data_IF_938127764585
#
_entry.id   IF_938127764585
#
_cell.length_a   1.000
_cell.length_b   1.000
_cell.length_c   1.000
_cell.angle_alpha   90.00
_cell.angle_beta   90.00
_cell.angle_gamma   90.00
#
_symmetry.space_group_name_H-M   'P 1'
#
loop_
_entity.id
_entity.type
_entity.pdbx_description
1 polymer ?
#
# COMPACT_ATOMS: atom_id res chain seq x y z
N UNK A 1 -16.71 -5.43 -37.19
CA UNK A 1 -16.66 -7.62 -37.28
C UNK A 1 -15.10 -7.56 -38.42
N UNK A 2 -14.60 -8.58 -37.41
CA UNK A 2 -13.10 -8.71 -37.90
C UNK A 2 -12.91 -10.40 -36.96
N UNK A 3 -13.53 -10.88 -38.04
CA UNK A 3 -13.19 -12.19 -37.54
C UNK A 3 -11.75 -12.79 -37.40
N UNK A 4 -10.77 -13.43 -36.68
CA UNK A 4 -9.46 -13.67 -36.51
C UNK A 4 -9.50 -15.07 -35.99
N UNK A 5 -9.74 -16.31 -36.58
CA UNK A 5 -9.71 -17.37 -36.21
C UNK A 5 -8.46 -18.10 -36.47
N UNK A 6 -7.51 -17.86 -35.83
CA UNK A 6 -6.43 -18.56 -36.00
C UNK A 6 -6.20 -19.86 -35.33
N UNK A 7 -5.99 -21.47 -35.74
CA UNK A 7 -5.84 -22.74 -35.34
C UNK A 7 -5.06 -22.67 -34.02
N UNK A 8 -5.43 -22.71 -32.93
CA UNK A 8 -4.79 -23.51 -32.09
C UNK A 8 -5.62 -25.14 -31.53
N UNK A 9 -4.44 -26.11 -32.08
CA UNK A 9 -5.15 -27.67 -31.82
C UNK A 9 -4.50 -27.88 -30.42
N UNK A 10 -5.13 -28.73 -29.73
CA UNK A 10 -4.73 -28.87 -28.03
C UNK A 10 -5.98 -28.81 -27.61
N UNK A 11 -6.70 -30.34 -27.07
CA UNK A 11 -7.38 -30.55 -26.59
C UNK A 11 -7.56 -30.11 -24.96
N UNK A 12 -8.11 -29.24 -24.70
CA UNK A 12 -8.39 -28.55 -23.49
C UNK A 12 -10.15 -27.79 -23.99
N UNK A 13 -11.18 -28.08 -22.88
CA UNK A 13 -12.86 -27.80 -22.75
C UNK A 13 -12.29 -26.38 -23.30
N UNK A 14 -13.04 -25.54 -24.53
CA UNK A 14 -13.45 -24.43 -24.49
C UNK A 14 -14.24 -23.81 -23.19
N UNK A 15 -13.57 -22.68 -22.21
CA UNK A 15 -14.03 -22.04 -21.12
C UNK A 15 -15.79 -21.70 -22.15
N UNK A 16 -16.86 -21.94 -21.40
CA UNK A 16 -18.26 -22.11 -21.63
C UNK A 16 -18.83 -20.32 -21.60
N UNK A 17 -17.82 -20.04 -20.63
CA UNK A 17 -18.51 -18.46 -19.99
C UNK A 17 -17.08 -17.72 -20.36
N UNK A 18 -16.83 -16.34 -20.99
CA UNK A 18 -16.13 -15.38 -20.26
C UNK A 18 -16.87 -14.27 -19.46
N UNK A 19 -16.05 -14.02 -18.93
CA UNK A 19 -16.30 -13.02 -17.76
C UNK A 19 -15.39 -11.64 -17.96
N UNK A 20 -16.13 -10.23 -17.86
CA UNK A 20 -14.88 -9.31 -17.87
C UNK A 20 -14.63 -8.58 -16.83
N UNK A 21 -13.42 -8.36 -15.84
CA UNK A 21 -13.10 -7.96 -14.99
C UNK A 21 -12.47 -6.79 -14.81
N UNK A 22 -12.62 -5.76 -14.14
CA UNK A 22 -11.67 -4.61 -13.93
C UNK A 22 -10.68 -5.10 -12.83
N UNK A 23 -9.17 -4.51 -13.48
CA UNK A 23 -8.76 -4.34 -12.37
C UNK A 23 -7.24 -3.75 -12.56
N UNK A 24 -6.50 -3.66 -11.33
CA UNK A 24 -5.39 -2.96 -11.40
C UNK A 24 -4.14 -3.47 -12.10
N UNK A 25 -4.14 -3.22 -13.48
CA UNK A 25 -2.89 -3.98 -14.16
C UNK A 25 -1.69 -3.39 -13.99
N UNK A 26 -0.39 -3.83 -13.54
CA UNK A 26 0.71 -3.45 -13.38
C UNK A 26 1.11 -3.61 -14.50
N UNK A 27 2.27 -1.86 -15.06
CA UNK A 27 2.61 -1.90 -16.56
C UNK A 27 4.23 -2.04 -16.14
N UNK A 28 4.09 -1.42 -15.08
CA UNK A 28 6.28 -1.51 -14.28
C UNK A 28 6.61 -1.97 -13.58
N UNK A 29 7.27 -2.36 -12.68
CA UNK A 29 7.73 -1.82 -11.54
C UNK A 29 9.23 -2.08 -11.38
N UNK A 30 9.99 -1.94 -10.42
CA UNK A 30 11.28 -1.53 -9.92
C UNK A 30 11.02 -2.57 -8.00
N UNK A 31 12.36 -2.86 -8.08
CA UNK A 31 13.12 -3.64 -6.77
C UNK A 31 14.39 -2.95 -6.35
N UNK A 32 14.54 -2.29 -5.43
CA UNK A 32 15.66 -1.67 -4.91
C UNK A 32 15.96 -1.87 -3.68
N UNK A 33 17.21 -1.76 -3.19
CA UNK A 33 18.13 -2.05 -2.45
C UNK A 33 19.01 -0.97 -1.67
N UNK A 34 18.40 0.06 -1.21
CA UNK A 34 18.91 1.22 -1.12
C UNK A 34 19.57 1.35 -0.22
N UNK A 35 21.42 1.81 -0.01
CA UNK A 35 22.18 2.56 0.97
C UNK A 35 22.11 3.71 1.55
N UNK A 36 21.15 4.14 2.37
CA UNK A 36 21.32 5.31 2.79
C UNK A 36 22.32 6.24 3.41
N UNK A 37 23.09 6.51 2.93
CA UNK A 37 24.43 6.82 3.83
C UNK A 37 24.40 8.32 4.29
N UNK A 38 24.63 8.41 5.97
CA UNK A 38 24.53 9.99 6.50
C UNK A 38 23.41 10.45 6.82
N UNK A 39 22.28 10.22 6.59
CA UNK A 39 21.46 10.69 6.45
C UNK A 39 20.88 11.23 7.73
N UNK A 40 20.73 12.72 8.11
CA UNK A 40 20.43 13.59 8.71
C UNK A 40 19.02 13.31 9.67
N UNK A 41 19.27 12.95 11.14
CA UNK A 41 18.22 12.91 12.29
C UNK A 41 17.75 14.33 13.00
N UNK A 42 16.55 14.86 12.14
CA UNK A 42 15.79 15.50 13.17
C UNK A 42 15.21 15.48 14.53
N UNK A 43 15.61 15.73 15.92
CA UNK A 43 15.65 15.38 16.96
C UNK A 43 14.77 17.28 17.10
N UNK A 44 13.53 16.35 18.32
CA UNK A 44 12.86 17.36 19.11
C UNK A 44 14.04 18.07 19.87
N UNK A 45 13.17 19.35 20.65
CA UNK A 45 14.00 20.31 21.50
C UNK A 45 14.54 19.78 22.59
N UNK A 46 13.35 18.51 23.41
CA UNK A 46 14.01 18.38 24.22
C UNK A 46 14.96 17.13 24.16
N UNK A 47 14.41 16.29 22.66
CA UNK A 47 15.40 15.19 22.70
C UNK A 47 16.64 15.69 21.98
N UNK A 48 17.25 16.35 21.74
CA UNK A 48 18.12 17.11 21.17
C UNK A 48 19.23 17.89 22.23
N UNK A 49 18.65 17.96 23.63
CA UNK A 49 19.40 18.32 25.22
C UNK A 49 20.05 17.09 25.51
N UNK A 50 19.20 15.88 25.04
CA UNK A 50 19.81 14.48 25.97
C UNK A 50 21.40 13.89 24.91
N UNK A 51 21.16 14.36 23.38
CA UNK A 51 21.89 14.17 22.27
C UNK A 51 22.99 15.45 22.82
N UNK A 52 22.82 16.47 23.07
CA UNK A 52 24.40 17.57 23.43
C UNK A 52 25.00 16.62 24.03
N UNK A 53 24.53 15.83 25.66
CA UNK A 53 25.08 15.69 26.35
C UNK A 53 25.89 14.18 26.21
N UNK A 54 25.48 13.35 24.84
CA UNK A 54 25.50 12.42 24.70
C UNK A 54 27.07 11.96 24.66
N UNK A 55 27.66 10.88 25.46
CA UNK A 55 28.80 10.13 25.05
C UNK A 55 28.64 9.19 24.37
N UNK A 56 28.03 8.20 23.96
CA UNK A 56 27.61 7.38 22.41
C UNK A 56 26.04 7.52 22.26
N UNK A 57 25.90 7.27 21.18
CA UNK A 57 24.60 7.21 20.50
C UNK A 57 24.56 5.99 19.64
N UNK A 58 23.46 5.06 19.78
CA UNK A 58 23.26 3.82 18.70
C UNK A 58 21.66 4.16 18.28
N UNK A 59 21.17 3.54 17.30
CA UNK A 59 20.17 3.54 16.63
C UNK A 59 19.46 2.13 17.10
N UNK A 60 18.51 1.78 17.63
CA UNK A 60 17.96 0.47 18.33
C UNK A 60 16.76 0.20 17.52
N UNK A 61 15.87 1.06 16.43
CA UNK A 61 14.95 0.34 15.46
C UNK A 61 14.94 1.82 14.68
N UNK A 62 14.30 1.33 13.23
CA UNK A 62 13.71 2.04 12.06
C UNK A 62 12.54 1.74 11.77
N UNK A 63 11.86 2.58 11.83
CA UNK A 63 10.37 2.24 11.27
C UNK A 63 10.10 3.94 9.92
N UNK A 64 9.57 3.02 8.74
CA UNK A 64 9.04 3.82 7.74
C UNK A 64 7.70 4.27 8.53
N UNK A 65 7.20 5.38 8.52
CA UNK A 65 5.42 6.17 9.72
C UNK A 65 5.18 6.25 8.46
N UNK A 66 5.98 7.04 7.36
CA UNK A 66 4.93 7.38 6.13
C UNK A 66 5.73 7.98 4.71
N UNK A 67 4.63 8.12 3.61
CA UNK A 67 5.21 7.97 2.54
C UNK A 67 4.88 9.33 1.67
N UNK A 68 5.36 10.25 0.86
CA UNK A 68 4.54 11.34 0.06
C UNK A 68 5.29 10.63 -0.85
N UNK A 69 4.25 10.62 -1.84
CA UNK A 69 4.29 10.08 -3.79
C UNK A 69 4.25 10.93 -4.34
N UNK A 70 4.85 11.90 -5.30
CA UNK A 70 4.05 12.42 -6.46
C UNK A 70 4.71 11.55 -7.78
N UNK A 71 3.87 12.85 -8.60
CA UNK A 71 4.13 11.82 -9.99
C UNK A 71 3.84 13.10 -10.94
N UNK A 72 5.21 12.72 -12.10
CA UNK A 72 5.17 13.90 -12.74
C UNK A 72 5.73 13.09 -14.41
N UNK A 73 5.16 13.56 -15.32
CA UNK A 73 4.71 13.32 -16.67
C UNK A 73 6.70 13.60 -17.21
N UNK A 74 7.10 12.70 -17.81
CA UNK A 74 8.73 12.80 -18.19
C UNK A 74 8.87 13.80 -19.68
N UNK A 75 9.41 14.42 -19.75
CA UNK A 75 8.99 15.19 -21.35
C UNK A 75 10.33 14.61 -22.09
N UNK A 76 8.97 14.48 -23.66
CA UNK A 76 9.57 13.23 -24.62
C UNK A 76 9.37 12.20 -24.50
N UNK A 77 9.24 10.94 -23.37
CA UNK A 77 8.84 10.22 -23.39
C UNK A 77 7.61 9.49 -23.01
N UNK A 78 6.80 9.57 -23.48
CA UNK A 78 5.27 9.30 -24.03
C UNK A 78 5.15 7.83 -23.38
N UNK A 79 4.10 8.38 -22.10
CA UNK A 79 3.40 6.56 -21.15
C UNK A 79 4.39 6.59 -19.81
N UNK A 80 5.60 7.47 -19.96
CA UNK A 80 6.74 7.07 -18.70
C UNK A 80 6.29 8.23 -17.76
N UNK A 81 6.77 7.99 -16.56
CA UNK A 81 6.49 8.95 -15.24
C UNK A 81 7.50 9.04 -14.68
N UNK A 82 7.84 10.21 -14.07
CA UNK A 82 9.32 10.30 -12.84
C UNK A 82 7.96 10.63 -11.53
N UNK A 83 8.65 9.56 -10.88
CA UNK A 83 7.88 9.40 -9.35
C UNK A 83 8.66 10.02 -8.26
N UNK A 84 8.49 10.58 -7.43
CA UNK A 84 9.15 11.31 -6.57
C UNK A 84 9.10 10.69 -5.13
N UNK A 85 9.30 9.80 -4.64
CA UNK A 85 8.75 8.96 -3.45
C UNK A 85 10.08 9.54 -1.82
N UNK A 86 9.37 10.28 -1.40
CA UNK A 86 9.68 11.56 0.00
C UNK A 86 9.22 9.92 1.19
N UNK A 87 10.67 9.38 1.92
CA UNK A 87 10.25 8.27 2.92
C UNK A 87 10.72 9.26 3.89
N UNK A 88 9.78 9.05 5.31
CA UNK A 88 9.92 9.80 6.54
C UNK A 88 9.82 8.19 7.39
N UNK A 89 11.48 8.40 7.96
CA UNK A 89 11.67 7.23 8.82
C UNK A 89 11.14 7.96 10.67
N UNK A 90 10.76 7.09 11.16
CA UNK A 90 11.00 7.57 12.75
C UNK A 90 11.96 6.38 13.36
N UNK A 91 13.64 6.91 13.90
CA UNK A 91 14.28 6.35 14.17
C UNK A 91 14.56 6.18 15.86
N UNK A 92 14.31 5.30 16.62
CA UNK A 92 14.65 5.42 17.75
C UNK A 92 16.21 5.11 18.30
N UNK A 93 16.56 5.94 19.35
CA UNK A 93 17.85 6.22 19.47
C UNK A 93 18.18 5.62 20.83
N UNK A 94 19.37 5.05 21.33
CA UNK A 94 19.42 4.51 22.82
C UNK A 94 20.79 5.64 23.04
N UNK A 95 20.34 6.41 24.10
CA UNK A 95 21.62 7.31 24.62
C UNK A 95 22.03 7.27 25.50
N UNK A 96 23.63 7.18 25.42
CA UNK A 96 24.39 7.20 26.86
C UNK A 96 24.84 8.25 26.97
N UNK A 97 24.27 8.77 28.50
CA UNK A 97 24.63 10.26 28.46
C UNK A 97 25.64 10.01 30.24
N UNK A 98 26.77 10.97 30.53
CA UNK A 98 27.41 10.37 31.32
C UNK A 98 28.30 9.58 31.74
N UNK A 99 28.31 8.38 30.40
CA UNK A 99 28.67 7.11 30.90
C UNK A 99 27.98 6.16 31.82
N UNK A 100 26.32 6.57 32.31
CA UNK A 100 25.91 5.88 33.63
C UNK A 100 24.62 5.44 33.53
N UNK A 101 23.67 6.55 32.66
CA UNK A 101 22.63 6.70 32.08
C UNK A 101 22.54 6.43 30.67
N UNK A 102 21.58 5.32 30.38
CA UNK A 102 21.29 4.99 28.92
C UNK A 102 19.62 5.60 29.41
N UNK A 103 19.20 6.69 27.74
CA UNK A 103 17.59 6.91 27.64
C UNK A 103 17.55 6.47 25.97
N UNK A 104 16.12 6.85 25.58
CA UNK A 104 15.59 6.56 24.51
C UNK A 104 14.79 7.99 24.47
N UNK A 105 15.34 8.23 22.91
CA UNK A 105 15.09 9.11 22.21
C UNK A 105 14.81 8.85 20.27
N UNK A 106 13.61 9.55 19.78
CA UNK A 106 13.36 9.36 18.60
C UNK A 106 13.85 10.60 18.11
N UNK A 107 13.73 10.11 16.68
CA UNK A 107 14.14 11.03 15.73
C UNK A 107 13.84 10.84 14.42
N UNK A 108 13.46 12.45 13.05
CA UNK A 108 12.86 11.49 12.27
C UNK A 108 14.24 11.95 11.35
N UNK A 109 14.19 10.70 10.32
CA UNK A 109 15.15 11.13 9.34
C UNK A 109 14.13 11.20 7.83
N UNK A 110 14.67 12.02 6.59
CA UNK A 110 13.76 11.78 5.87
C UNK A 110 14.94 11.89 4.55
N UNK A 111 13.69 11.12 3.05
CA UNK A 111 14.87 10.89 1.98
C UNK A 111 13.91 10.41 0.71
N UNK A 112 14.72 11.29 -0.15
CA UNK A 112 14.04 11.62 -1.65
C UNK A 112 14.19 10.68 -2.25
N UNK A 113 13.71 9.53 -3.10
CA UNK A 113 14.18 8.44 -3.79
C UNK A 113 13.56 9.26 -5.26
N UNK A 114 14.11 9.31 -6.30
CA UNK A 114 13.56 9.20 -7.70
C UNK A 114 13.77 7.85 -8.58
N UNK A 115 12.15 7.62 -9.31
CA UNK A 115 12.28 6.62 -10.41
C UNK A 115 11.35 6.76 -11.61
N UNK A 116 11.65 6.45 -12.50
CA UNK A 116 11.07 6.66 -13.72
C UNK A 116 10.37 5.15 -14.22
N UNK A 117 8.91 5.37 -14.22
CA UNK A 117 8.23 3.88 -14.53
C UNK A 117 7.25 4.16 -15.78
N UNK A 118 7.32 3.33 -16.73
CA UNK A 118 6.01 3.23 -17.73
C UNK A 118 4.68 2.82 -16.82
N UNK A 119 3.67 3.67 -17.34
CA UNK A 119 2.27 3.59 -16.66
C UNK A 119 1.49 3.81 -17.70
N UNK A 120 2.14 3.61 -18.91
CA UNK A 120 1.14 3.43 -20.54
C UNK A 120 0.34 5.62 -20.43
N UNK A 121 -0.10 5.80 -21.72
CA UNK A 121 -0.66 7.11 -21.85
C UNK A 121 -2.34 6.33 -21.60
N UNK A 122 -3.45 7.51 -21.12
CA UNK A 122 -5.00 7.60 -21.24
C UNK A 122 -5.03 9.43 -21.87
N UNK A 123 -5.40 9.06 -22.80
CA UNK A 123 -5.99 10.14 -23.18
C UNK A 123 -7.82 10.50 -23.29
N UNK A 124 -8.17 9.90 -21.88
CA UNK A 124 -9.78 10.26 -21.88
C UNK A 124 -10.26 10.79 -20.81
N UNK A 125 -11.09 11.58 -20.85
CA UNK A 125 -12.01 11.99 -19.26
C UNK A 125 -12.96 10.94 -18.92
N UNK A 126 -12.36 10.28 -17.20
CA UNK A 126 -13.33 9.65 -16.78
C UNK A 126 -14.43 10.28 -15.74
N UNK A 127 -15.58 10.02 -16.06
CA UNK A 127 -16.91 10.51 -15.38
C UNK A 127 -17.14 9.28 -14.74
N UNK A 128 -17.91 9.20 -13.20
CA UNK A 128 -18.38 8.15 -12.49
C UNK A 128 -19.77 8.81 -12.14
N UNK A 129 -20.74 7.97 -12.12
CA UNK A 129 -22.32 8.20 -11.32
C UNK A 129 -22.20 8.04 -10.11
N UNK A 130 -22.78 8.72 -8.90
CA UNK A 130 -22.99 8.73 -8.24
C UNK A 130 -24.24 7.79 -7.72
N UNK A 131 -24.40 6.36 -7.24
CA UNK A 131 -25.23 5.91 -6.92
C UNK A 131 -26.10 5.87 -5.65
N UNK A 132 -26.02 6.84 -4.91
CA UNK A 132 -26.94 7.32 -4.03
C UNK A 132 -27.98 8.57 -4.52
N UNK A 133 -27.66 8.99 -5.73
CA UNK A 133 -28.00 10.37 -6.58
C UNK A 133 -28.85 9.59 -7.59
N UNK A 134 -29.89 8.91 -7.55
CA UNK A 134 -30.64 8.28 -8.63
C UNK A 134 -32.31 9.42 -9.13
N UNK A 135 -32.25 10.43 -8.65
CA UNK A 135 -33.10 11.17 -8.67
C UNK A 135 -33.47 11.38 -9.97
N UNK A 136 -34.86 11.41 -10.30
CA UNK A 136 -34.95 11.65 -11.90
C UNK A 136 -35.31 13.46 -11.48
N UNK A 137 -34.16 14.20 -12.64
CA UNK A 137 -34.34 16.12 -12.77
C UNK A 137 -34.22 16.17 -11.24
N UNK A 138 -33.51 16.02 -10.61
CA UNK A 138 -32.62 16.61 -9.36
C UNK A 138 -31.75 17.83 -9.59
N UNK A 139 -32.14 19.02 -9.11
CA UNK A 139 -31.28 20.04 -9.78
C UNK A 139 -29.92 20.01 -8.62
N UNK A 140 -29.05 19.75 -9.29
CA UNK A 140 -27.35 19.36 -8.50
C UNK A 140 -27.67 21.29 -7.83
N UNK A 141 -27.20 20.77 -6.50
CA UNK A 141 -26.60 22.30 -5.99
C UNK A 141 -25.41 22.69 -6.10
N UNK A 142 -24.51 21.00 -6.22
CA UNK A 142 -22.76 21.41 -6.88
C UNK A 142 -23.11 19.88 -7.75
N UNK A 143 -22.03 20.15 -8.79
CA UNK A 143 -22.18 19.26 -9.63
C UNK A 143 -20.66 18.24 -9.09
N UNK A 144 -20.98 17.27 -9.02
CA UNK A 144 -20.11 15.96 -8.14
C UNK A 144 -19.38 15.41 -9.53
N UNK A 145 -20.30 15.50 -10.37
CA UNK A 145 -19.02 14.35 -11.57
C UNK A 145 -17.74 15.05 -12.19
N UNK A 146 -16.73 15.47 -11.32
CA UNK A 146 -15.91 15.79 -12.03
C UNK A 146 -14.74 15.33 -12.58
N UNK A 147 -14.08 15.49 -13.61
CA UNK A 147 -13.32 14.65 -14.25
C UNK A 147 -12.22 14.04 -13.41
N UNK A 148 -12.02 12.72 -13.24
CA UNK A 148 -11.11 11.96 -12.05
C UNK A 148 -9.87 12.30 -13.08
N UNK A 149 -8.76 12.16 -12.23
CA UNK A 149 -7.29 12.16 -13.08
C UNK A 149 -7.00 11.17 -14.07
N UNK A 150 -6.03 10.75 -14.38
CA UNK A 150 -5.99 9.35 -15.42
C UNK A 150 -4.45 9.44 -15.10
N UNK A 151 -4.01 10.00 -13.93
CA UNK A 151 -2.46 9.72 -13.51
C UNK A 151 -2.28 8.01 -13.02
N UNK A 152 -1.53 7.48 -13.47
CA UNK A 152 -1.64 6.18 -12.91
C UNK A 152 -1.18 5.92 -11.46
N UNK A 153 -2.12 4.76 -10.69
CA UNK A 153 -1.47 4.18 -9.31
C UNK A 153 -0.56 4.54 -9.14
N UNK A 154 0.58 4.51 -8.21
CA UNK A 154 2.03 4.12 -7.59
C UNK A 154 1.59 3.38 -6.59
N UNK A 155 2.05 2.14 -6.27
CA UNK A 155 2.22 1.36 -5.26
C UNK A 155 4.04 1.20 -4.92
N UNK A 156 3.98 1.46 -3.25
CA UNK A 156 5.34 1.47 -2.76
C UNK A 156 5.28 0.59 -1.55
N UNK A 157 6.22 -0.59 -1.54
CA UNK A 157 6.07 -1.78 -0.81
C UNK A 157 7.59 -1.23 -0.18
N UNK A 158 7.49 -1.50 1.19
CA UNK A 158 8.70 -1.59 2.17
C UNK A 158 8.86 -2.38 3.23
N UNK A 159 10.40 -3.19 3.11
CA UNK A 159 10.61 -4.08 4.02
C UNK A 159 10.87 -2.90 5.47
N UNK A 160 11.27 -4.03 6.75
CA UNK A 160 11.00 -3.47 7.81
C UNK A 160 12.56 -2.55 7.45
N UNK A 161 13.43 -1.38 7.48
CA UNK A 161 14.51 -0.84 7.23
C UNK A 161 15.37 -1.54 8.47
N UNK A 162 16.58 -1.45 7.79
CA UNK A 162 17.69 -1.83 8.79
C UNK A 162 18.78 -0.44 8.97
N UNK A 163 19.06 -1.07 10.25
CA UNK A 163 19.99 0.82 10.74
C UNK A 163 21.34 -0.32 10.59
N UNK A 164 22.13 0.31 9.59
CA UNK A 164 23.39 0.13 9.41
C UNK A 164 24.64 0.93 10.20
N UNK A 165 24.34 2.51 10.58
CA UNK A 165 25.48 2.92 11.33
C UNK A 165 24.82 4.22 12.09
N UNK A 166 25.11 4.51 12.86
CA UNK A 166 24.75 5.52 13.73
C UNK A 166 26.07 6.83 14.14
N UNK A 167 26.18 7.82 13.70
CA UNK A 167 27.16 8.41 13.94
C UNK A 167 27.04 9.75 14.67
N UNK A 168 27.50 10.48 15.55
CA UNK A 168 27.20 11.40 16.51
C UNK A 168 28.56 12.43 15.95
N UNK A 169 27.92 13.90 15.51
CA UNK A 169 28.84 14.40 15.10
C UNK A 169 28.51 16.04 15.14
N UNK A 170 29.92 16.50 15.91
CA UNK A 170 29.64 18.06 16.30
C UNK A 170 29.33 19.37 15.52
N UNK A 171 28.12 19.90 15.69
CA UNK A 171 27.90 20.69 14.26
C UNK A 171 28.89 21.30 13.81
N UNK A 172 29.79 22.40 14.23
CA UNK A 172 31.27 23.08 13.60
C UNK A 172 31.82 22.36 12.45
N UNK A 173 31.07 21.46 12.17
CA UNK A 173 32.06 20.63 10.68
C UNK A 173 31.04 20.62 9.69
N UNK A 174 30.62 20.67 8.52
CA UNK A 174 29.68 20.13 7.40
C UNK A 174 29.61 18.91 7.09
N UNK A 175 29.04 17.89 7.34
CA UNK A 175 28.79 16.68 7.80
C UNK A 175 27.31 16.36 6.87
N UNK A 176 27.18 15.27 6.26
CA UNK A 176 25.87 14.32 5.36
C UNK A 176 25.05 15.60 4.30
N UNK A 177 24.24 14.89 3.95
CA UNK A 177 23.45 15.49 2.75
C UNK A 177 21.77 15.62 3.76
N UNK A 178 21.59 16.70 3.46
CA UNK A 178 19.59 16.74 3.78
C UNK A 178 18.73 17.21 2.35
N UNK A 179 17.86 16.71 2.25
CA UNK A 179 16.88 16.98 1.45
C UNK A 179 15.86 18.04 1.88
N UNK A 180 15.86 18.46 2.65
CA UNK A 180 14.37 19.16 3.63
C UNK A 180 14.96 20.31 4.92
N UNK A 181 14.44 21.18 4.44
CA UNK A 181 14.10 22.12 6.34
C UNK A 181 12.99 21.59 6.45
N UNK A 182 13.08 21.92 8.20
CA UNK A 182 12.25 21.55 9.00
C UNK A 182 10.90 21.62 8.53
N UNK A 183 10.19 23.17 7.53
CA UNK A 183 9.24 23.46 7.71
C UNK A 183 8.87 22.92 6.58
N UNK A 184 9.07 21.96 5.74
CA UNK A 184 8.56 21.19 4.83
C UNK A 184 8.31 19.90 4.99
N UNK A 185 8.20 19.58 7.01
CA UNK A 185 7.89 18.34 7.19
C UNK A 185 6.12 18.51 7.92
N UNK A 186 5.28 17.53 6.75
CA UNK A 186 3.88 17.63 7.07
C UNK A 186 3.54 17.21 8.70
N UNK A 187 2.48 18.04 9.30
CA UNK A 187 1.88 18.40 10.15
C UNK A 187 2.06 16.62 11.20
N UNK A 188 1.16 15.63 9.87
CA UNK A 188 0.51 14.32 10.11
C UNK A 188 1.88 13.74 11.01
N UNK A 189 3.27 14.08 9.89
CA UNK A 189 4.34 13.18 10.36
C UNK A 189 5.18 14.07 11.77
N UNK A 190 5.00 15.20 12.06
CA UNK A 190 5.48 15.88 13.03
C UNK A 190 4.74 15.55 14.00
N UNK A 191 2.87 15.30 14.30
CA UNK A 191 2.71 14.81 15.42
C UNK A 191 2.66 13.74 16.15
N UNK A 192 3.47 12.95 15.26
CA UNK A 192 4.46 11.59 15.98
C UNK A 192 5.49 11.62 16.67
N UNK A 193 5.98 12.80 17.01
CA UNK A 193 7.20 12.91 17.46
C UNK A 193 6.85 14.24 18.93
N UNK A 194 7.30 13.92 19.79
CA UNK A 194 7.12 14.48 21.14
C UNK A 194 7.80 15.99 21.08
N UNK A 195 7.33 16.94 21.22
CA UNK A 195 7.78 18.14 21.36
C UNK A 195 7.83 18.70 20.02
N UNK A 196 8.44 19.77 19.58
CA UNK A 196 9.08 20.28 18.48
C UNK A 196 10.28 19.88 17.77
N UNK A 197 9.87 19.09 16.51
CA UNK A 197 11.32 19.14 15.81
C UNK A 197 11.96 20.32 15.41
N UNK A 198 13.43 20.45 15.69
CA UNK A 198 14.12 21.30 15.69
C UNK A 198 15.27 21.17 14.74
N UNK A 199 16.14 22.06 13.93
CA UNK A 199 17.11 22.77 13.14
C UNK A 199 17.79 23.06 13.23
N UNK A 200 19.50 23.11 13.29
CA UNK A 200 20.39 24.57 13.86
C UNK A 200 20.62 24.64 14.84
N UNK A 201 19.69 23.79 15.72
CA UNK A 201 20.34 23.79 17.46
C UNK A 201 21.29 22.99 17.94
N UNK A 202 21.58 23.41 19.20
CA UNK A 202 22.84 22.42 19.85
C UNK A 202 23.83 21.75 19.48
N UNK A 203 24.57 21.41 20.39
CA UNK A 203 26.11 21.18 19.83
C UNK A 203 26.45 19.65 18.57
N UNK A 204 25.70 19.15 19.01
CA UNK A 204 25.95 17.86 18.24
C UNK A 204 24.46 17.69 17.03
N UNK A 205 24.93 16.63 16.70
CA UNK A 205 23.92 16.38 15.19
C UNK A 205 24.02 14.65 14.82
N UNK A 206 22.99 13.82 14.72
CA UNK A 206 22.64 12.51 14.45
C UNK A 206 22.43 12.21 13.00
N UNK A 207 23.28 11.16 12.78
CA UNK A 207 23.38 10.82 11.11
C UNK A 207 23.11 9.53 11.43
N UNK A 208 22.38 8.62 10.39
CA UNK A 208 21.88 7.67 10.20
C UNK A 208 22.27 6.90 9.25
N UNK A 209 22.76 5.65 8.83
CA UNK A 209 22.76 4.91 7.77
C UNK A 209 22.02 4.13 7.41
N UNK A 210 20.85 4.06 6.57
CA UNK A 210 19.43 3.52 6.30
C UNK A 210 19.95 2.14 5.43
N UNK A 211 19.58 0.90 5.49
CA UNK A 211 19.71 -0.02 4.63
C UNK A 211 17.96 -0.01 4.24
N UNK A 212 17.49 -0.02 2.86
CA UNK A 212 16.00 -0.05 2.74
C UNK A 212 15.93 -1.06 1.33
N UNK A 213 14.84 -1.71 1.59
CA UNK A 213 14.15 -2.91 0.67
C UNK A 213 13.08 -2.57 -0.14
N UNK A 214 12.89 -2.01 -1.28
CA UNK A 214 11.57 -1.45 -1.51
C UNK A 214 11.25 -1.98 -3.11
N UNK A 215 9.90 -2.48 -3.46
CA UNK A 215 9.48 -2.29 -4.47
C UNK A 215 8.31 -1.30 -4.84
N UNK A 216 8.73 -0.80 -6.24
CA UNK A 216 7.56 0.49 -6.63
C UNK A 216 7.01 -0.09 -7.73
N UNK A 217 5.49 0.00 -8.01
CA UNK A 217 4.90 -0.40 -9.07
C UNK A 217 3.57 0.20 -9.70
N UNK A 218 3.74 0.56 -11.17
CA UNK A 218 3.04 1.58 -12.00
C UNK A 218 1.58 0.76 -11.97
N UNK A 219 0.93 1.27 -12.18
CA UNK A 219 -0.55 0.34 -11.88
C UNK A 219 -1.78 1.38 -13.02
N UNK A 220 -2.28 0.44 -13.21
CA UNK A 220 -3.67 1.37 -13.70
C UNK A 220 -5.09 0.57 -13.61
N UNK A 221 -6.09 1.07 -13.51
CA UNK A 221 -7.31 0.14 -13.76
C UNK A 221 -7.55 -0.24 -15.38
N UNK A 222 -7.99 -1.59 -15.78
CA UNK A 222 -8.21 -1.48 -16.87
C UNK A 222 -8.85 -2.95 -17.03
N UNK A 223 -9.64 -3.50 -18.08
CA UNK A 223 -11.00 -4.30 -17.94
C UNK A 223 -10.21 -5.29 -18.72
N UNK A 224 -10.17 -6.88 -18.35
CA UNK A 224 -9.55 -8.27 -18.71
C UNK A 224 -10.90 -9.20 -18.91
N UNK A 225 -10.50 -9.65 -20.14
CA UNK A 225 -11.46 -10.80 -20.42
C UNK A 225 -10.96 -12.14 -19.77
N UNK A 226 -11.67 -12.76 -18.64
CA UNK A 226 -10.80 -14.32 -18.43
C UNK A 226 -11.40 -15.15 -18.64
N UNK A 227 -11.27 -16.07 -18.71
CA UNK A 227 -12.25 -17.58 -18.65
C UNK A 227 -12.45 -18.40 -17.42
N UNK A 228 -14.01 -18.04 -17.32
CA UNK A 228 -14.20 -18.01 -15.52
C UNK A 228 -15.03 -19.29 -16.20
N UNK A 229 -14.47 -20.04 -14.94
CA UNK A 229 -14.57 -21.82 -14.75
C UNK A 229 -15.40 -21.70 -13.64
N UNK A 230 -15.45 -20.96 -12.26
CA UNK A 230 -16.43 -21.19 -11.36
C UNK A 230 -16.86 -19.89 -10.57
N UNK A 231 -17.47 -19.51 -9.28
CA UNK A 231 -17.29 -18.65 -8.42
C UNK A 231 -16.24 -19.09 -7.16
N UNK A 232 -15.23 -18.67 -6.88
CA UNK A 232 -14.75 -19.19 -5.58
C UNK A 232 -15.23 -19.42 -4.07
N UNK A 233 -15.92 -20.19 -3.37
CA UNK A 233 -16.09 -20.30 -2.75
C UNK A 233 -15.43 -21.21 -1.64
N UNK A 234 -15.18 -20.59 -0.34
CA UNK A 234 -14.77 -20.74 0.38
C UNK A 234 -15.31 -22.25 0.82
N UNK A 235 -14.71 -23.54 0.70
CA UNK A 235 -14.86 -25.01 1.06
C UNK A 235 -14.55 -25.56 2.47
N UNK A 236 -14.09 -24.59 3.35
CA UNK A 236 -14.48 -24.35 4.73
C UNK A 236 -15.56 -23.90 5.22
N UNK A 237 -15.95 -25.40 5.87
CA UNK A 237 -17.26 -25.40 7.14
C UNK A 237 -16.57 -24.93 8.30
N UNK A 238 -17.37 -24.38 9.27
CA UNK A 238 -16.97 -24.18 10.50
C UNK A 238 -17.85 -24.96 11.32
N UNK A 239 -17.72 -25.90 11.68
CA UNK A 239 -18.25 -27.28 12.68
C UNK A 239 -18.57 -26.44 14.05
N UNK A 240 -20.01 -26.18 14.14
CA UNK A 240 -20.16 -26.37 15.91
C UNK A 240 -19.91 -27.29 16.37
N UNK A 241 -19.42 -27.14 17.75
CA UNK A 241 -18.93 -27.81 18.77
C UNK A 241 -20.48 -28.43 19.22
N UNK A 242 -20.61 -30.00 19.34
CA UNK A 242 -21.94 -30.84 19.06
C UNK A 242 -22.36 -30.84 20.90
N UNK A 243 -23.71 -29.87 20.67
CA UNK A 243 -24.74 -29.97 21.51
C UNK A 243 -26.26 -30.26 20.81
N UNK A 244 -27.07 -30.45 20.87
CA UNK A 244 -28.50 -31.14 20.85
C UNK A 244 -29.27 -30.15 21.32
N UNK A 245 -28.84 -28.60 19.92
CA UNK A 245 -29.41 -27.33 20.26
C UNK A 245 -29.81 -26.52 18.58
N UNK A 246 -30.78 -25.71 18.32
CA UNK A 246 -30.70 -25.69 16.86
C UNK A 246 -30.04 -25.53 16.47
N UNK A 247 -28.25 -25.42 16.05
CA UNK A 247 -27.44 -25.35 15.78
C UNK A 247 -27.44 -26.85 15.00
N UNK A 248 -27.73 -27.95 15.67
CA UNK A 248 -27.58 -29.24 15.08
C UNK A 248 -28.86 -29.49 13.93
N UNK A 249 -29.95 -28.89 13.75
CA UNK A 249 -30.28 -28.49 12.38
C UNK A 249 -30.04 -27.64 11.25
N UNK A 250 -29.52 -26.51 11.80
CA UNK A 250 -28.98 -25.80 11.02
C UNK A 250 -27.77 -26.05 10.17
N UNK A 251 -27.19 -26.78 10.93
CA UNK A 251 -25.62 -27.95 10.40
C UNK A 251 -25.93 -28.59 9.36
N UNK A 252 -27.53 -29.10 9.12
CA UNK A 252 -27.67 -30.20 8.19
C UNK A 252 -28.18 -29.40 6.94
N UNK A 253 -28.59 -27.88 7.26
CA UNK A 253 -29.38 -27.22 5.71
C UNK A 253 -28.02 -27.07 5.53
N UNK A 254 -28.52 -27.24 3.63
CA UNK A 254 -27.32 -26.85 2.64
C UNK A 254 -26.71 -25.16 2.95
N UNK A 255 -25.87 -24.97 2.69
CA UNK A 255 -25.20 -23.42 2.17
C UNK A 255 -25.84 -22.81 1.38
N UNK A 256 -26.48 -21.41 1.17
CA UNK A 256 -27.62 -21.62 0.13
C UNK A 256 -27.03 -20.58 -0.71
N UNK A 257 -26.40 -21.38 -1.69
CA UNK A 257 -25.21 -20.55 -2.45
C UNK A 257 -26.20 -20.08 -3.86
N UNK A 258 -27.23 -19.89 -3.79
CA UNK A 258 -28.18 -19.26 -4.61
C UNK A 258 -28.65 -17.99 -4.18
N UNK A 259 -28.12 -17.64 -2.81
CA UNK A 259 -28.51 -16.34 -1.96
C UNK A 259 -27.59 -15.57 -2.27
N UNK A 260 -26.09 -16.20 -2.14
CA UNK A 260 -24.46 -15.67 -2.67
C UNK A 260 -24.48 -14.82 -3.74
N UNK A 261 -24.85 -15.66 -4.84
CA UNK A 261 -24.70 -15.67 -6.03
C UNK A 261 -25.63 -14.42 -6.83
N UNK A 262 -25.35 -13.37 -7.14
CA UNK A 262 -26.20 -12.24 -7.81
C UNK A 262 -26.64 -13.09 -8.84
N UNK A 263 -27.90 -12.86 -9.20
CA UNK A 263 -28.61 -13.95 -10.10
C UNK A 263 -28.92 -13.69 -11.67
N UNK A 264 -27.87 -14.21 -12.45
CA UNK A 264 -27.29 -13.84 -13.40
C UNK A 264 -27.78 -14.82 -14.49
N UNK A 265 -28.89 -14.78 -15.46
CA UNK A 265 -28.85 -15.96 -16.95
C UNK A 265 -28.54 -16.84 -17.05
N UNK A 266 -29.40 -17.63 -16.46
CA UNK A 266 -30.08 -18.81 -16.40
C UNK A 266 -30.49 -19.70 -15.47
N UNK A 267 -31.62 -20.06 -15.42
CA UNK A 267 -32.46 -21.11 -14.37
C UNK A 267 -32.18 -22.52 -14.75
N UNK A 268 -31.40 -23.33 -14.25
CA UNK A 268 -31.00 -24.39 -14.57
C UNK A 268 -29.85 -25.60 -13.39
N UNK A 269 -29.83 -25.18 -12.31
CA UNK A 269 -29.28 -26.54 -11.45
C UNK A 269 -30.00 -26.34 -9.87
N UNK A 270 -30.81 -26.57 -10.38
CA UNK A 270 -31.80 -27.23 -8.60
C UNK A 270 -30.84 -28.53 -8.44
N UNK A 271 -30.03 -28.96 -7.34
CA UNK A 271 -29.60 -30.04 -6.78
C UNK A 271 -31.12 -31.12 -6.51
N UNK A 272 -30.62 -32.70 -6.99
CA UNK A 272 -31.73 -33.17 -7.06
C UNK A 272 -31.45 -33.77 -6.06
N UNK A 273 -33.11 -34.11 -5.30
CA UNK A 273 -33.56 -34.24 -4.39
C UNK A 273 -33.25 -35.50 -3.73
N UNK A 274 -33.25 -35.47 -2.46
CA UNK A 274 -32.82 -36.48 -1.13
C UNK A 274 -33.51 -38.07 -1.70
N UNK A 275 -33.51 -38.45 -2.29
CA UNK A 275 -34.26 -40.28 -2.33
C UNK A 275 -33.87 -40.46 -0.52
N UNK A 276 -35.40 -40.19 -0.13
CA UNK A 276 -35.21 -41.08 1.42
C UNK A 276 -35.55 -42.64 1.22
N UNK A 277 -34.37 -43.13 1.04
CA UNK A 277 -34.20 -44.77 1.50
C UNK A 277 -34.96 -45.24 2.81
N UNK A 278 -36.17 -45.56 2.61
CA UNK A 278 -36.88 -46.20 3.55
C UNK A 278 -36.39 -47.50 4.04
N UNK A 279 -36.46 -47.80 5.19
CA UNK A 279 -36.48 -48.89 5.84
C UNK A 279 -37.10 -50.28 5.15
N UNK A 280 -36.26 -51.01 5.12
CA UNK A 280 -36.51 -52.53 4.46
C UNK A 280 -36.60 -53.20 5.85
N UNK A 281 -37.50 -54.06 6.67
CA UNK A 281 -37.24 -55.22 7.29
C UNK A 281 -36.79 -55.78 7.23
#
# INVERSE_FOLDING_TARGET
>A
MVDRSGPLGGLCGKPEQLCCVSVNKIFDSTRDKDCLEDVRCFLSDQSQEVIDRASAVRTKNIEVINTNISIDTVPFNRGYFQVTIRYFFCVTLEVCVCNTRILEVQGLCVFDKKVILFGSEKNVSVFTSDPEEDGFCVRPKELKCDSISTLPIVVVEVAAPIALDTKLVERCKPFGHCCINQDAIPDKVRARFEGNLVDGIGANAVFVTIGLFSVIRMERPVQLVLPACNFCLPEKDCKPTETTDPCSIFSKMCFPLSEFFPTSEDPGAQCPPIKDKGCCK
#
